data_IF_664316993880
#
_entry.id   IF_664316993880
#
_cell.length_a   1.000
_cell.length_b   1.000
_cell.length_c   1.000
_cell.angle_alpha   90.00
_cell.angle_beta   90.00
_cell.angle_gamma   90.00
#
_symmetry.space_group_name_H-M   'P 1'
#
loop_
_entity.id
_entity.type
_entity.pdbx_description
1 polymer ?
#
# COMPACT_ATOMS: atom_id res chain seq x y z
N UNK A 1 -9.62 10.97 4.81
CA UNK A 1 -8.39 11.48 5.75
C UNK A 1 -8.62 12.26 7.06
N UNK A 2 -8.54 11.32 8.20
CA UNK A 2 -9.63 11.86 9.63
C UNK A 2 -8.82 13.29 10.28
N UNK A 3 -7.74 13.62 9.72
CA UNK A 3 -7.41 14.37 10.08
C UNK A 3 -8.16 16.07 9.60
N UNK A 4 -8.60 17.07 10.69
CA UNK A 4 -8.32 18.45 10.43
C UNK A 4 -7.62 19.19 9.30
N UNK A 5 -9.03 19.50 8.37
CA UNK A 5 -8.58 20.32 6.75
C UNK A 5 -7.33 21.97 7.13
N UNK A 6 -7.39 22.40 8.36
CA UNK A 6 -6.78 23.37 8.84
C UNK A 6 -5.14 23.20 9.13
N UNK A 7 -4.98 22.00 9.70
CA UNK A 7 -3.71 21.41 9.35
C UNK A 7 -2.99 21.32 8.23
N UNK A 8 -1.28 21.48 8.62
CA UNK A 8 -0.20 21.36 7.72
C UNK A 8 0.26 20.02 7.88
N UNK A 9 0.91 19.55 6.88
CA UNK A 9 1.44 18.21 7.24
C UNK A 9 2.58 17.88 7.52
N UNK A 10 3.46 18.94 7.94
CA UNK A 10 4.46 19.81 9.48
C UNK A 10 3.32 19.62 11.09
N UNK A 11 2.52 20.12 10.57
CA UNK A 11 1.65 19.68 12.29
C UNK A 11 1.14 18.13 12.38
N UNK A 12 1.42 17.49 11.63
CA UNK A 12 1.09 15.90 11.42
C UNK A 12 2.42 15.26 12.11
N UNK A 13 3.19 16.00 11.35
CA UNK A 13 4.49 15.22 11.75
C UNK A 13 4.71 15.41 13.45
N UNK A 14 4.79 16.32 14.02
CA UNK A 14 4.65 17.08 15.05
C UNK A 14 3.57 16.05 15.71
N UNK A 15 2.76 15.92 15.29
CA UNK A 15 1.55 15.49 16.16
C UNK A 15 2.11 13.89 16.41
N UNK A 16 2.96 13.11 14.93
CA UNK A 16 3.26 12.02 14.98
C UNK A 16 4.43 11.36 15.91
N UNK A 17 5.33 12.49 16.19
CA UNK A 17 6.37 12.49 16.58
C UNK A 17 6.17 12.61 18.15
N UNK A 18 5.07 12.84 18.74
CA UNK A 18 4.65 13.31 20.56
C UNK A 18 4.02 12.03 20.59
N UNK A 19 3.34 11.11 19.55
CA UNK A 19 2.58 9.84 20.37
C UNK A 19 3.49 8.31 19.74
N UNK A 20 4.45 8.53 18.87
CA UNK A 20 5.24 7.54 18.36
C UNK A 20 6.89 7.95 18.70
N UNK A 21 7.19 7.40 19.22
CA UNK A 21 8.73 7.40 20.08
C UNK A 21 9.60 6.97 18.19
N UNK A 22 9.11 6.07 17.66
CA UNK A 22 9.35 5.16 16.17
C UNK A 22 9.47 6.19 15.03
N UNK A 23 8.43 7.31 15.46
CA UNK A 23 8.56 8.34 13.87
C UNK A 23 9.45 9.25 13.90
N UNK A 24 10.45 9.00 12.57
CA UNK A 24 11.63 9.75 11.65
C UNK A 24 10.97 11.20 11.39
N UNK A 25 11.15 12.25 11.92
CA UNK A 25 10.68 13.43 11.55
C UNK A 25 11.69 14.09 10.12
N UNK A 26 12.73 13.54 10.00
CA UNK A 26 13.71 13.99 8.99
C UNK A 26 13.54 13.28 7.74
N UNK A 27 12.88 11.90 7.94
CA UNK A 27 12.92 11.01 7.01
C UNK A 27 11.24 11.30 6.81
N UNK A 28 10.55 12.05 7.02
CA UNK A 28 9.00 12.19 6.54
C UNK A 28 9.56 13.52 5.81
N UNK A 29 10.04 14.26 6.26
CA UNK A 29 10.88 15.43 5.37
C UNK A 29 11.23 15.05 4.05
N UNK A 30 12.23 14.08 4.08
CA UNK A 30 12.79 13.59 3.11
C UNK A 30 11.68 13.28 1.81
N UNK A 31 10.65 12.48 2.32
CA UNK A 31 10.18 12.17 1.49
C UNK A 31 8.98 12.92 1.04
N UNK A 32 8.29 13.99 1.90
CA UNK A 32 7.73 15.13 0.93
C UNK A 32 8.07 15.36 0.04
N UNK A 33 9.89 16.09 0.43
CA UNK A 33 10.63 16.64 -0.89
C UNK A 33 10.44 15.33 -1.78
N UNK A 34 11.03 14.07 -2.10
CA UNK A 34 10.96 13.02 -3.25
C UNK A 34 9.31 13.12 -4.54
N UNK A 35 8.04 13.19 -3.01
CA UNK A 35 6.85 13.03 -3.57
C UNK A 35 6.25 13.91 -3.98
N UNK A 36 6.91 15.41 -4.15
CA UNK A 36 6.72 16.66 -4.25
C UNK A 36 5.54 17.53 -4.04
N UNK A 37 5.53 16.83 -2.16
CA UNK A 37 4.43 17.61 -1.28
C UNK A 37 5.38 18.59 -0.24
N UNK A 38 4.66 19.60 -0.60
CA UNK A 38 5.06 20.98 0.17
C UNK A 38 4.41 20.89 1.67
N UNK A 39 5.37 20.75 2.71
CA UNK A 39 4.81 19.98 4.16
C UNK A 39 4.09 21.36 5.08
N UNK A 40 4.28 22.46 4.12
CA UNK A 40 3.76 24.01 5.06
C UNK A 40 2.39 24.08 4.66
N UNK A 41 2.33 23.51 3.73
CA UNK A 41 0.90 23.61 2.80
C UNK A 41 -0.69 23.21 3.71
N UNK A 42 -1.13 23.40 3.70
CA UNK A 42 -2.68 23.20 4.49
C UNK A 42 -3.60 21.82 4.10
N UNK A 43 -3.84 20.91 4.26
CA UNK A 43 -4.72 20.32 3.84
C UNK A 43 -5.82 20.70 3.02
N UNK A 44 -6.45 21.52 3.47
CA UNK A 44 -7.59 21.97 2.77
C UNK A 44 -7.06 22.60 1.42
N UNK A 45 -6.06 22.91 1.02
CA UNK A 45 -5.59 23.26 -0.18
C UNK A 45 -4.53 22.27 -1.27
N UNK A 46 -4.52 21.06 -0.65
CA UNK A 46 -3.89 19.78 -1.19
C UNK A 46 -4.90 19.14 -1.80
N UNK A 47 -4.68 18.95 -3.16
CA UNK A 47 -5.51 17.63 -3.91
C UNK A 47 -5.58 16.45 -3.28
N UNK A 48 -6.73 15.58 -3.54
CA UNK A 48 -7.02 13.85 -2.89
C UNK A 48 -5.66 13.27 -3.21
N UNK A 49 -4.94 13.15 -4.10
CA UNK A 49 -3.70 12.54 -4.69
C UNK A 49 -2.49 12.97 -3.51
N UNK A 50 -2.43 14.32 -3.16
CA UNK A 50 -1.37 14.87 -2.56
C UNK A 50 -1.33 14.31 -1.21
N UNK A 51 -2.86 14.45 -0.19
CA UNK A 51 -3.15 13.82 0.71
C UNK A 51 -3.00 12.79 0.86
N UNK A 52 -3.28 12.04 0.11
CA UNK A 52 -2.36 10.56 -0.04
C UNK A 52 -0.97 10.08 0.33
N UNK A 53 -0.41 11.16 -0.17
CA UNK A 53 1.24 11.16 -0.50
C UNK A 53 1.32 11.31 0.66
N UNK A 54 0.63 12.27 2.03
CA UNK A 54 1.01 12.22 3.13
C UNK A 54 0.38 11.94 4.10
N UNK A 55 -0.28 10.85 3.79
CA UNK A 55 -0.86 9.70 4.46
C UNK A 55 0.16 8.42 4.45
N UNK A 56 1.06 8.32 3.42
CA UNK A 56 1.80 7.27 3.15
C UNK A 56 3.13 8.29 4.09
N UNK A 57 3.12 9.34 4.12
CA UNK A 57 4.75 9.92 4.24
C UNK A 57 4.32 9.02 5.90
N UNK A 58 3.25 9.51 6.66
CA UNK A 58 3.06 9.24 8.26
C UNK A 58 3.25 8.16 8.36
N UNK A 59 2.68 7.31 7.36
CA UNK A 59 3.09 5.55 7.90
C UNK A 59 4.49 5.18 7.70
N UNK A 60 5.24 5.55 6.22
CA UNK A 60 6.04 5.02 6.40
C UNK A 60 7.75 5.90 6.91
N UNK A 61 7.44 6.54 7.33
CA UNK A 61 8.15 7.38 8.00
C UNK A 61 8.50 7.28 9.52
N UNK A 62 7.31 6.21 10.55
CA UNK A 62 7.76 5.56 11.28
C UNK A 62 9.16 4.06 11.33
N UNK A 63 9.53 3.75 12.19
CA UNK A 63 10.43 2.59 12.41
C UNK A 63 9.84 0.97 12.58
N UNK A 64 8.28 0.90 12.75
CA UNK A 64 7.55 0.05 12.60
C UNK A 64 8.08 -1.41 12.44
N UNK A 65 7.68 -2.57 13.33
CA UNK A 65 7.73 -3.48 12.73
C UNK A 65 6.63 -4.59 11.91
N UNK A 66 5.64 -3.87 11.96
CA UNK A 66 3.88 -4.35 10.73
C UNK A 66 3.53 -2.78 10.41
N UNK A 67 3.83 -2.44 8.93
CA UNK A 67 2.88 -1.91 7.97
C UNK A 67 1.94 -2.49 7.43
N UNK A 68 0.59 -1.84 8.20
CA UNK A 68 -0.39 -2.65 7.01
C UNK A 68 -0.77 -1.29 6.46
N UNK A 69 -1.16 -1.36 4.79
CA UNK A 69 -1.51 -0.68 3.62
C UNK A 69 -2.77 -1.01 2.81
N UNK A 70 -4.04 -0.50 3.60
CA UNK A 70 -4.83 -1.30 2.37
C UNK A 70 -5.05 -0.03 1.43
N UNK A 71 -5.43 -1.01 -0.12
CA UNK A 71 -5.14 -0.85 -1.45
C UNK A 71 -4.14 0.39 -1.44
N UNK A 72 -3.11 0.90 -1.54
CA UNK A 72 -2.35 1.95 -1.14
C UNK A 72 -1.64 2.57 -2.79
N UNK A 73 -2.58 1.57 -3.89
CA UNK A 73 -2.40 1.89 -5.01
C UNK A 73 -3.15 2.07 -5.68
N UNK A 74 -4.62 2.07 -5.52
CA UNK A 74 -5.90 2.30 -6.20
C UNK A 74 -6.15 3.35 -6.04
N UNK A 75 -7.15 3.88 -7.78
CA UNK A 75 -7.17 5.04 -8.19
C UNK A 75 -6.00 5.99 -8.53
N UNK A 76 -4.69 5.01 -8.55
CA UNK A 76 -3.90 5.79 -9.23
C UNK A 76 -3.34 5.19 -10.56
N UNK A 77 -2.69 6.53 -10.95
CA UNK A 77 -2.22 5.60 -12.52
C UNK A 77 -1.45 4.95 -12.64
N UNK A 78 -0.90 4.25 -13.68
CA UNK A 78 -0.22 3.47 -13.67
C UNK A 78 1.82 3.82 -13.57
N UNK A 79 1.85 4.85 -13.73
CA UNK A 79 2.82 5.31 -14.01
C UNK A 79 3.50 5.43 -12.15
N UNK A 80 1.98 6.22 -11.69
CA UNK A 80 2.35 6.93 -9.92
C UNK A 80 2.35 5.66 -8.86
N UNK A 81 1.99 4.64 -9.63
CA UNK A 81 1.73 3.58 -9.07
C UNK A 81 2.96 2.82 -8.65
N UNK A 82 3.41 2.60 -9.15
CA UNK A 82 5.37 2.25 -9.48
C UNK A 82 6.12 2.84 -8.58
N UNK A 83 6.22 3.96 -8.94
CA UNK A 83 6.62 5.17 -7.99
C UNK A 83 6.03 5.23 -6.24
N UNK A 84 4.74 4.71 -5.89
CA UNK A 84 4.04 4.45 -4.91
C UNK A 84 4.76 3.49 -4.15
N UNK A 85 5.06 2.07 -4.99
CA UNK A 85 5.35 0.89 -4.37
C UNK A 85 7.13 0.91 -4.34
N UNK A 86 7.75 2.21 -4.99
CA UNK A 86 9.39 2.25 -4.81
C UNK A 86 9.07 2.67 -3.41
N UNK A 87 8.04 4.39 -3.45
CA UNK A 87 8.33 4.77 -2.13
C UNK A 87 8.00 3.74 -0.63
N UNK A 88 7.21 3.05 -0.81
CA UNK A 88 6.86 1.87 0.69
C UNK A 88 8.28 0.50 0.29
N UNK A 89 8.75 0.12 -0.65
CA UNK A 89 10.03 -0.67 -0.78
C UNK A 89 11.18 -0.05 -0.19
N UNK A 90 11.28 1.34 -0.23
CA UNK A 90 12.80 1.87 -0.18
C UNK A 90 12.78 2.55 0.90
N UNK A 91 11.51 3.05 2.08
CA UNK A 91 11.20 3.33 3.41
C UNK A 91 10.40 2.50 4.63
N UNK A 92 10.36 1.46 4.20
CA UNK A 92 9.53 0.43 5.39
C UNK A 92 11.18 0.24 5.91
N UNK A 93 10.85 -0.54 6.94
CA UNK A 93 11.94 -0.99 8.31
C UNK A 93 12.34 -2.39 7.67
N UNK A 94 13.69 -2.88 7.29
CA UNK A 94 13.80 -3.57 6.66
C UNK A 94 13.92 -5.49 8.10
N UNK A 95 13.97 -5.16 9.18
CA UNK A 95 13.38 -5.45 10.08
C UNK A 95 11.66 -6.35 10.16
N UNK A 96 11.29 -5.03 9.79
CA UNK A 96 9.99 -5.04 9.69
C UNK A 96 9.11 -5.79 8.41
N UNK A 97 7.85 -6.16 8.20
CA UNK A 97 7.21 -6.94 7.67
C UNK A 97 5.98 -5.60 6.84
N UNK A 98 5.79 -5.83 6.00
CA UNK A 98 4.51 -4.72 5.12
C UNK A 98 3.63 -6.02 4.28
N UNK A 99 2.60 -5.48 5.16
CA UNK A 99 1.06 -6.01 4.57
C UNK A 99 0.02 -5.41 3.80
N UNK A 100 0.53 -5.89 2.68
CA UNK A 100 -1.12 -5.27 1.52
C UNK A 100 -1.85 -5.61 1.24
N UNK A 101 -2.90 -4.88 1.46
CA UNK A 101 -4.38 -5.38 0.77
C UNK A 101 -4.27 -4.97 -0.88
N UNK A 102 -4.85 -5.63 -1.40
CA UNK A 102 -5.21 -4.94 -3.19
C UNK A 102 -5.75 -6.10 -3.92
N UNK A 103 -6.88 -5.70 -5.11
CA UNK A 103 -6.68 -6.54 -5.89
C UNK A 103 -5.98 -5.97 -7.40
N UNK A 104 -5.17 -5.19 -7.12
CA UNK A 104 -4.16 -5.12 -8.70
C UNK A 104 -2.86 -5.86 -8.36
N UNK A 105 -3.33 -7.40 -8.51
CA UNK A 105 -2.00 -8.07 -8.28
C UNK A 105 -1.05 -7.89 -9.33
N UNK A 106 -1.12 -8.02 -10.65
CA UNK A 106 -0.28 -7.64 -11.73
C UNK A 106 0.98 -6.49 -11.45
N UNK A 107 0.31 -5.12 -10.75
CA UNK A 107 1.19 -4.27 -10.73
C UNK A 107 2.20 -4.70 -9.01
N UNK A 108 1.87 -5.69 -8.10
CA UNK A 108 2.73 -5.79 -7.26
C UNK A 108 3.15 -7.26 -7.11
N UNK A 109 2.69 -8.10 -7.47
CA UNK A 109 3.61 -9.20 -7.99
C UNK A 109 5.03 -9.59 -8.15
N UNK A 110 5.50 -8.60 -8.72
CA UNK A 110 7.05 -8.36 -8.35
C UNK A 110 7.93 -8.38 -7.14
N UNK A 111 7.35 -7.77 -6.86
CA UNK A 111 8.03 -7.38 -4.81
C UNK A 111 7.41 -8.28 -3.84
N UNK A 112 6.56 -9.02 -4.23
CA UNK A 112 6.04 -9.96 -3.38
C UNK A 112 7.07 -10.58 -2.89
N UNK A 113 6.82 -11.20 -1.73
CA UNK A 113 7.90 -12.47 -0.94
C UNK A 113 6.47 -13.78 -0.81
N UNK A 114 5.45 -13.11 -0.14
CA UNK A 114 4.41 -13.85 0.21
C UNK A 114 3.01 -13.32 -0.42
N UNK A 115 2.14 -14.31 -0.55
CA UNK A 115 0.50 -14.23 -1.30
C UNK A 115 -0.82 -14.79 -0.05
N UNK A 116 -1.66 -14.23 0.39
CA UNK A 116 -2.74 -14.50 1.37
C UNK A 116 -3.84 -14.37 0.77
N UNK A 117 -4.05 -15.14 -0.15
CA UNK A 117 -5.98 -14.75 -0.92
C UNK A 117 -7.30 -15.51 0.06
N UNK A 118 -7.86 -14.30 0.55
CA UNK A 118 -8.83 -14.37 1.17
C UNK A 118 -10.19 -14.67 0.22
N UNK A 119 -11.40 -15.76 0.47
CA UNK A 119 -12.26 -15.24 -0.09
C UNK A 119 -13.57 -15.55 0.81
N UNK A 120 -14.72 -14.53 0.91
CA UNK A 120 -15.88 -15.22 1.38
C UNK A 120 -15.38 -14.97 3.17
N UNK A 121 -14.66 -14.59 3.39
CA UNK A 121 -13.88 -14.16 4.92
C UNK A 121 -13.25 -15.63 5.23
N UNK A 122 -13.06 -16.26 4.19
CA UNK A 122 -11.88 -17.88 4.35
C UNK A 122 -10.55 -17.53 4.18
N UNK A 123 -9.30 -18.48 4.51
CA UNK A 123 -8.17 -18.57 3.48
C UNK A 123 -8.30 -19.62 2.81
N UNK A 124 -7.96 -18.76 1.44
CA UNK A 124 -7.86 -19.83 0.66
C UNK A 124 -6.36 -20.34 0.06
N UNK A 125 -5.52 -19.43 0.70
CA UNK A 125 -3.86 -19.71 -0.07
C UNK A 125 -3.30 -18.89 1.03
N UNK A 126 -2.48 -19.45 1.49
CA UNK A 126 -1.21 -18.46 1.70
C UNK A 126 0.30 -19.67 1.53
N UNK A 127 0.81 -18.85 0.50
CA UNK A 127 2.24 -19.57 -0.16
C UNK A 127 3.25 -18.27 0.02
N UNK A 128 4.47 -18.89 -0.59
CA UNK A 128 5.03 -17.99 -1.12
C UNK A 128 4.90 -17.67 -2.74
N UNK A 129 5.63 -16.66 -3.15
CA UNK A 129 5.69 -16.27 -4.29
C UNK A 129 6.55 -17.47 -5.25
N UNK A 130 7.63 -17.91 -4.95
CA UNK A 130 8.34 -18.96 -5.25
C UNK A 130 7.90 -20.30 -5.55
N UNK A 131 7.05 -20.41 -4.12
CA UNK A 131 6.60 -22.03 -4.28
C UNK A 131 5.10 -22.02 -5.13
N UNK A 132 4.51 -20.77 -5.72
CA UNK A 132 3.52 -20.61 -6.50
C UNK A 132 4.19 -20.94 -7.98
N UNK A 133 5.02 -20.10 -8.44
CA UNK A 133 5.89 -20.18 -9.77
C UNK A 133 6.43 -21.91 -10.24
N UNK A 134 7.26 -21.74 -8.78
CA UNK A 134 7.69 -23.42 -8.96
C UNK A 134 6.92 -24.57 -8.88
N UNK A 135 5.99 -24.68 -7.76
CA UNK A 135 5.27 -25.76 -7.97
C UNK A 135 4.03 -25.68 -8.86
N UNK A 136 3.22 -25.32 -8.94
CA UNK A 136 2.27 -24.82 -10.26
C UNK A 136 2.49 -23.97 -11.59
N UNK A 137 3.91 -23.55 -11.77
CA UNK A 137 3.89 -23.15 -13.25
C UNK A 137 2.83 -21.62 -13.80
N UNK A 138 2.47 -20.79 -12.68
CA UNK A 138 1.25 -19.79 -12.36
C UNK A 138 2.69 -18.59 -12.20
N UNK A 139 1.67 -17.22 -12.55
CA UNK A 139 1.99 -16.12 -11.97
C UNK A 139 0.53 -16.13 -10.95
N UNK A 140 0.71 -15.23 -9.54
CA UNK A 140 0.73 -15.09 -8.34
C UNK A 140 -1.22 -14.60 -9.16
N UNK A 141 -1.14 -13.42 -10.33
CA UNK A 141 -2.38 -13.09 -11.07
C UNK A 141 -3.03 -14.36 -11.49
N UNK A 142 -2.30 -15.01 -12.24
CA UNK A 142 -2.67 -16.46 -12.98
C UNK A 142 -3.63 -17.03 -11.82
N UNK A 143 -3.07 -17.06 -11.08
CA UNK A 143 -3.54 -18.39 -9.83
C UNK A 143 -5.01 -17.04 -9.24
N UNK A 144 -4.89 -16.17 -8.70
CA UNK A 144 -5.69 -15.48 -8.52
C UNK A 144 -7.27 -15.46 -9.34
N UNK A 145 -6.63 -15.56 -10.58
CA UNK A 145 -8.06 -15.22 -11.65
C UNK A 145 -8.65 -16.15 -11.56
N UNK A 146 -7.92 -17.56 -11.20
CA UNK A 146 -8.69 -18.96 -11.63
C UNK A 146 -9.18 -19.24 -10.26
N UNK A 147 -8.84 -18.96 -9.07
CA UNK A 147 -9.40 -19.20 -7.59
C UNK A 147 -10.87 -18.58 -7.54
N UNK A 148 -10.66 -17.13 -8.22
CA UNK A 148 -11.79 -16.14 -8.10
C UNK A 148 -12.78 -15.87 -9.49
N UNK A 149 -12.28 -16.94 -10.35
CA UNK A 149 -13.35 -17.50 -11.31
C UNK A 149 -14.35 -17.18 -11.23
N UNK A 150 -15.68 -16.26 -11.11
CA UNK A 150 -17.09 -16.72 -11.16
C UNK A 150 -17.63 -18.02 -11.55
N UNK A 151 -18.42 -18.98 -10.97
CA UNK A 151 -18.92 -20.00 -11.89
C UNK A 151 -19.40 -19.30 -13.01
N UNK A 152 -19.14 -20.31 -14.52
CA UNK A 152 -20.20 -19.98 -15.48
C UNK A 152 -21.41 -19.60 -15.02
N UNK A 153 -22.21 -18.40 -15.28
CA UNK A 153 -23.55 -18.87 -14.91
C UNK A 153 -23.84 -19.59 -15.95
N UNK A 154 -24.64 -21.06 -15.64
CA UNK A 154 -25.28 -21.79 -16.18
C UNK A 154 -26.20 -21.50 -16.86
N UNK A 155 -26.67 -21.52 -18.10
CA UNK A 155 -27.30 -21.07 -19.07
C UNK A 155 -28.56 -20.56 -18.69
N UNK A 156 -29.27 -19.68 -18.50
CA UNK A 156 -30.57 -19.06 -18.76
C UNK A 156 -30.77 -18.88 -20.02
N UNK A 157 -31.69 -19.64 -20.83
CA UNK A 157 -32.32 -19.54 -21.80
C UNK A 157 -33.40 -18.54 -21.81
N UNK A 158 -32.92 -17.36 -22.52
CA UNK A 158 -33.81 -16.50 -22.93
C UNK A 158 -34.68 -16.77 -24.21
#
# INVERSE_FOLDING_TARGET
>A
MYFANWMRAVDLFDLFRDFYQDFDYEKALAMCSSLGVEPKDKLKSMSKGTKEKVQLVLVMARKAQLYLLDEPIAGVDPAARDFILRTILTNYNEEGTVLISTHLIADIEKVLDEVILLKEGSLMLHESVDQIREERGKSVDALFREIFRAAPMEGGEF
#
